data_IF_024643911282
#
_entry.id   IF_024643911282
#
_cell.length_a   1.000
_cell.length_b   1.000
_cell.length_c   1.000
_cell.angle_alpha   90.00
_cell.angle_beta   90.00
_cell.angle_gamma   90.00
#
_symmetry.space_group_name_H-M   'P 1'
#
loop_
_entity.id
_entity.type
_entity.pdbx_description
1 polymer ?
#
# COMPACT_ATOMS: atom_id res chain seq x y z
N UNK A 1 1.23 24.47 15.53
CA UNK A 1 0.26 23.89 14.99
C UNK A 1 0.25 22.96 16.41
N UNK A 2 -0.65 22.12 15.88
CA UNK A 2 -0.93 20.43 16.88
C UNK A 2 -0.18 19.50 16.13
N UNK A 3 0.47 18.70 17.08
CA UNK A 3 1.40 17.49 16.59
C UNK A 3 0.89 16.17 16.94
N UNK A 4 0.42 15.32 16.25
CA UNK A 4 0.85 13.62 16.71
C UNK A 4 2.69 13.57 17.26
N UNK A 5 2.72 12.64 18.44
CA UNK A 5 4.38 11.86 18.62
C UNK A 5 4.10 11.03 19.08
N UNK A 6 4.76 9.89 18.82
CA UNK A 6 4.81 8.64 19.44
C UNK A 6 6.19 9.01 20.68
N UNK A 7 5.66 8.45 22.14
CA UNK A 7 6.13 9.33 23.17
C UNK A 7 6.82 7.71 23.86
N UNK A 8 6.38 6.91 23.69
CA UNK A 8 6.53 5.12 23.91
C UNK A 8 5.70 4.49 23.22
N UNK A 9 6.33 2.85 23.52
CA UNK A 9 5.59 1.76 22.70
C UNK A 9 4.00 2.07 22.92
N UNK A 10 3.40 2.16 21.37
CA UNK A 10 1.95 2.38 21.20
C UNK A 10 1.37 3.71 21.96
N UNK A 11 1.78 4.27 22.34
CA UNK A 11 1.50 5.38 23.22
C UNK A 11 1.64 7.00 22.19
N UNK A 12 0.95 7.64 21.87
CA UNK A 12 0.69 9.21 21.19
C UNK A 12 0.59 10.27 22.31
N UNK A 13 0.80 11.08 21.72
CA UNK A 13 0.53 12.31 22.75
C UNK A 13 0.39 13.30 21.88
N UNK A 14 -0.45 14.20 21.65
CA UNK A 14 -0.43 15.94 21.41
C UNK A 14 0.23 16.68 21.29
N UNK A 15 1.05 17.44 20.78
CA UNK A 15 1.73 18.43 21.08
C UNK A 15 2.16 19.72 20.87
N UNK A 16 2.06 20.88 21.33
CA UNK A 16 2.30 21.99 19.98
C UNK A 16 3.44 21.85 19.07
N UNK A 17 3.59 22.40 18.28
CA UNK A 17 5.17 22.50 17.68
C UNK A 17 4.99 23.72 16.54
N UNK A 18 5.76 24.50 15.96
CA UNK A 18 6.33 25.65 15.19
C UNK A 18 5.91 25.59 14.00
N UNK A 19 5.34 26.22 13.12
CA UNK A 19 4.98 26.11 11.70
C UNK A 19 6.77 26.13 11.13
N UNK A 20 6.89 25.34 10.28
CA UNK A 20 8.32 25.75 9.49
C UNK A 20 7.69 26.33 8.43
N UNK A 21 8.04 27.85 7.42
CA UNK A 21 7.86 28.03 6.60
C UNK A 21 8.71 27.69 5.26
N UNK A 22 7.77 28.03 4.22
CA UNK A 22 8.43 27.00 3.33
C UNK A 22 9.85 28.12 2.45
N UNK A 23 10.81 27.54 2.08
CA UNK A 23 11.90 28.07 1.03
C UNK A 23 11.50 28.18 -0.50
N UNK A 24 12.93 28.38 -0.95
CA UNK A 24 11.83 28.81 -2.94
C UNK A 24 11.50 27.11 -3.56
N UNK A 25 10.65 26.58 -4.02
CA UNK A 25 10.68 25.53 -4.75
C UNK A 25 9.82 24.49 -3.79
N UNK A 26 9.29 24.80 -2.30
CA UNK A 26 8.83 24.39 -1.39
C UNK A 26 7.22 25.18 -1.12
N UNK A 27 6.33 23.75 -0.44
CA UNK A 27 4.65 24.73 -0.51
C UNK A 27 4.91 24.24 1.41
N UNK A 28 4.08 25.24 1.77
CA UNK A 28 3.65 24.60 3.00
C UNK A 28 2.02 23.87 2.97
N UNK A 29 1.69 23.12 3.02
CA UNK A 29 0.34 22.29 3.35
C UNK A 29 -0.70 22.47 4.49
N UNK A 30 -1.49 22.68 4.41
CA UNK A 30 -2.57 22.41 5.83
C UNK A 30 -3.22 21.27 5.21
N UNK A 31 -2.89 20.38 6.25
CA UNK A 31 -3.84 18.64 5.92
C UNK A 31 -5.11 19.23 6.30
N UNK A 32 -5.82 18.18 5.79
CA UNK A 32 -7.39 17.97 6.11
C UNK A 32 -7.82 16.83 6.13
N UNK A 33 -6.79 15.56 5.82
CA UNK A 33 -7.40 14.29 5.83
C UNK A 33 -5.83 13.71 5.94
N UNK A 34 -5.55 12.04 6.74
CA UNK A 34 -5.12 11.27 6.58
C UNK A 34 -5.27 10.31 6.27
N UNK A 35 -4.87 9.22 5.90
CA UNK A 35 -4.93 7.20 6.22
C UNK A 35 -3.56 7.23 6.40
N UNK A 36 -4.27 6.07 7.45
CA UNK A 36 -3.10 5.08 7.98
C UNK A 36 -2.54 3.89 7.56
N UNK A 37 -1.64 3.75 6.68
CA UNK A 37 -1.04 2.54 6.35
C UNK A 37 -0.69 1.41 6.65
N UNK A 38 -1.02 0.51 6.60
CA UNK A 38 -0.40 -1.16 7.56
C UNK A 38 0.97 -1.22 7.24
N UNK A 39 1.81 0.41 6.57
CA UNK A 39 3.19 -0.03 7.45
C UNK A 39 3.53 0.63 8.51
N UNK A 40 2.22 2.36 8.55
CA UNK A 40 2.79 2.77 9.90
C UNK A 40 2.50 2.31 10.94
N UNK A 41 1.23 1.31 10.83
CA UNK A 41 1.26 0.40 12.17
C UNK A 41 1.94 -0.75 12.32
N UNK A 42 2.73 -1.41 11.72
CA UNK A 42 3.75 -2.88 11.20
C UNK A 42 5.14 -2.35 11.59
N UNK A 43 5.57 -1.00 11.25
CA UNK A 43 7.07 -0.45 11.42
C UNK A 43 6.82 0.40 12.28
N UNK A 44 6.47 1.26 12.71
CA UNK A 44 6.47 2.50 13.47
C UNK A 44 5.59 2.00 15.01
N UNK A 45 4.52 2.08 15.04
CA UNK A 45 3.56 2.13 15.85
C UNK A 45 3.79 0.49 16.81
N UNK A 46 3.72 -0.33 16.04
CA UNK A 46 3.85 -1.84 16.60
C UNK A 46 5.42 -1.80 17.17
N UNK A 47 6.13 -1.42 16.66
CA UNK A 47 7.66 -2.02 16.54
C UNK A 47 8.18 -0.76 18.21
N UNK A 48 8.58 -1.70 18.51
CA UNK A 48 9.01 -1.33 20.79
C UNK A 48 10.52 -0.76 19.72
N UNK A 49 11.17 0.56 19.71
CA UNK A 49 11.91 1.01 19.82
C UNK A 49 12.95 0.90 20.91
N UNK A 50 14.75 1.12 20.69
CA UNK A 50 14.97 1.64 22.44
C UNK A 50 14.41 2.65 22.67
N UNK A 51 14.51 2.47 24.40
CA UNK A 51 14.23 4.18 25.49
C UNK A 51 14.84 5.41 24.69
N UNK A 52 15.77 5.47 24.31
CA UNK A 52 16.11 6.60 23.83
C UNK A 52 15.81 6.88 22.49
N UNK A 53 15.35 5.45 21.96
CA UNK A 53 14.57 6.82 20.34
C UNK A 53 13.40 7.23 20.68
N UNK A 54 12.42 7.34 22.29
CA UNK A 54 11.50 7.89 21.82
C UNK A 54 12.38 9.67 22.55
N UNK A 55 10.71 10.30 22.40
CA UNK A 55 9.96 10.38 21.54
C UNK A 55 10.48 10.47 20.29
N UNK A 56 9.76 9.64 19.22
CA UNK A 56 9.89 9.65 17.69
C UNK A 56 9.52 11.51 17.22
N UNK A 57 10.20 11.67 16.20
CA UNK A 57 9.94 13.05 15.54
C UNK A 57 8.28 13.48 15.01
N UNK A 58 8.34 14.58 15.70
CA UNK A 58 6.87 14.89 15.26
C UNK A 58 5.95 14.76 14.02
N UNK A 59 4.49 14.09 14.16
CA UNK A 59 4.39 13.96 13.02
C UNK A 59 4.25 12.19 12.44
N UNK A 60 5.07 11.58 13.00
CA UNK A 60 5.41 10.24 12.49
C UNK A 60 4.07 9.40 13.29
N UNK A 61 4.17 7.92 12.71
CA UNK A 61 3.83 8.02 11.36
C UNK A 61 2.70 8.10 10.41
N UNK A 62 3.13 8.94 9.09
CA UNK A 62 1.65 8.95 8.18
C UNK A 62 2.15 10.09 6.82
N UNK A 63 2.44 9.10 5.86
CA UNK A 63 2.45 9.26 4.35
C UNK A 63 1.34 9.18 3.74
N UNK A 64 -0.02 8.87 4.07
CA UNK A 64 -0.59 9.69 2.67
C UNK A 64 -2.03 10.64 3.24
N UNK A 65 -1.69 11.29 2.34
CA UNK A 65 -2.17 12.65 2.78
C UNK A 65 -2.35 13.87 2.22
N UNK A 66 -3.58 14.28 2.46
CA UNK A 66 -4.41 15.23 1.29
C UNK A 66 -4.33 16.51 2.17
N UNK A 67 -4.59 17.78 1.19
CA UNK A 67 -5.42 18.84 1.65
C UNK A 67 -4.82 19.92 0.83
N UNK A 68 -4.52 21.59 1.27
CA UNK A 68 -4.73 22.58 0.45
C UNK A 68 -3.73 23.30 0.93
N UNK A 69 -2.75 23.42 -0.04
CA UNK A 69 -1.66 24.46 0.16
C UNK A 69 -2.15 25.69 0.70
N UNK A 70 -1.22 26.19 1.68
CA UNK A 70 -1.68 27.00 3.05
C UNK A 70 -0.90 28.48 2.41
N UNK A 71 0.32 27.96 1.83
CA UNK A 71 1.50 29.27 2.17
C UNK A 71 2.99 28.09 0.40
N UNK A 72 2.66 29.03 -0.45
CA UNK A 72 3.58 29.15 -1.74
C UNK A 72 5.00 29.94 -1.91
N UNK A 73 5.90 28.99 -2.43
CA UNK A 73 7.49 29.78 -3.27
C UNK A 73 7.28 28.83 -3.87
N UNK A 74 6.30 27.96 -4.38
CA UNK A 74 6.92 27.03 -5.77
C UNK A 74 5.93 27.91 -7.28
N UNK A 75 6.74 27.47 -8.21
CA UNK A 75 6.58 27.33 -9.15
C UNK A 75 5.07 27.20 -10.04
N UNK A 76 4.89 25.99 -9.37
CA UNK A 76 3.90 24.97 -9.78
C UNK A 76 2.24 24.65 -9.08
N UNK A 77 2.66 25.57 -8.01
CA UNK A 77 1.66 25.54 -6.69
C UNK A 77 1.04 26.57 -6.55
N UNK A 78 -0.19 27.04 -5.94
CA UNK A 78 -0.59 28.32 -5.49
C UNK A 78 -1.34 27.93 -4.24
N UNK A 79 -1.59 28.90 -3.20
CA UNK A 79 -2.40 29.20 -2.19
C UNK A 79 -3.79 28.74 -2.78
N UNK A 80 -4.71 28.00 -1.96
CA UNK A 80 -5.61 27.05 -2.06
C UNK A 80 -5.88 25.54 -3.09
N UNK A 81 -4.89 25.23 -3.79
CA UNK A 81 -4.72 24.54 -4.67
C UNK A 81 -4.71 23.08 -3.66
N UNK A 82 -5.70 22.35 -3.96
CA UNK A 82 -5.95 21.28 -3.64
C UNK A 82 -5.24 19.98 -3.83
N UNK A 83 -4.14 19.21 -3.05
CA UNK A 83 -3.23 18.53 -3.23
C UNK A 83 -3.03 17.36 -2.36
N UNK A 84 -2.48 16.24 -3.20
CA UNK A 84 -1.96 14.88 -2.03
C UNK A 84 -0.82 14.78 -2.26
N UNK A 85 -0.26 14.88 -0.96
CA UNK A 85 1.37 14.82 -0.56
C UNK A 85 1.71 13.71 0.19
N UNK A 86 3.01 13.36 -0.53
CA UNK A 86 4.03 11.91 -0.33
C UNK A 86 5.01 12.36 0.70
N UNK A 87 4.83 12.69 2.10
CA UNK A 87 6.08 13.36 2.70
C UNK A 87 7.20 12.36 2.46
N UNK A 88 8.65 12.47 2.24
CA UNK A 88 9.77 11.69 2.39
C UNK A 88 9.94 11.33 3.64
N UNK A 89 9.52 11.74 5.03
CA UNK A 89 9.78 11.46 6.75
C UNK A 89 8.35 10.91 7.39
N UNK A 90 7.82 10.36 6.03
CA UNK A 90 6.83 9.73 6.52
C UNK A 90 5.66 10.47 8.46
N UNK A 91 5.88 11.29 7.73
CA UNK A 91 5.37 12.62 9.16
C UNK A 91 4.42 13.60 8.62
N UNK A 92 3.29 13.14 8.82
CA UNK A 92 1.95 13.48 8.19
C UNK A 92 0.77 13.85 9.22
N UNK A 93 1.13 13.34 10.94
CA UNK A 93 0.23 13.02 11.68
C UNK A 93 0.12 14.68 12.36
N UNK A 94 0.20 15.57 11.59
CA UNK A 94 0.15 17.37 12.12
C UNK A 94 -0.29 17.72 11.48
N UNK A 95 -1.22 19.03 11.55
CA UNK A 95 -1.91 20.01 10.92
C UNK A 95 -1.20 20.56 9.23
N UNK A 96 0.42 21.35 9.66
CA UNK A 96 0.85 21.81 8.63
C UNK A 96 2.21 20.97 8.58
N UNK A 97 2.56 21.04 7.12
CA UNK A 97 3.52 20.22 6.59
C UNK A 97 4.37 21.13 5.47
N UNK A 98 5.39 21.33 5.50
CA UNK A 98 6.22 21.96 4.60
C UNK A 98 7.35 20.82 3.60
N UNK A 99 6.89 20.88 2.66
CA UNK A 99 7.36 19.56 1.17
C UNK A 99 7.92 20.50 0.10
N UNK A 100 8.77 20.00 -0.76
CA UNK A 100 9.35 20.39 -2.05
C UNK A 100 8.08 20.04 -3.20
N UNK A 101 7.76 21.15 -3.60
CA UNK A 101 7.01 20.96 -4.69
C UNK A 101 7.36 19.73 -5.55
N UNK A 102 8.08 18.74 -5.40
CA UNK A 102 7.70 17.51 -6.15
C UNK A 102 7.51 16.64 -5.68
N UNK A 103 6.55 16.76 -4.17
CA UNK A 103 6.10 15.86 -3.55
C UNK A 103 4.51 15.88 -3.38
N UNK A 104 3.93 16.93 -4.57
CA UNK A 104 2.23 17.34 -3.86
C UNK A 104 2.10 16.47 -5.93
N UNK A 105 0.58 16.13 -5.51
CA UNK A 105 -0.22 16.35 -6.92
C UNK A 105 -1.27 17.40 -6.48
N UNK A 106 -1.65 17.55 -8.19
CA UNK A 106 -2.84 18.67 -7.75
C UNK A 106 -3.86 17.70 -8.34
N UNK A 107 -4.74 18.08 -6.77
CA UNK A 107 -6.18 17.22 -7.15
C UNK A 107 -7.03 18.14 -8.09
N UNK A 108 -8.08 17.12 -8.73
CA UNK A 108 -9.23 17.87 -9.06
C UNK A 108 -10.39 18.79 -8.07
N UNK A 109 -10.73 19.82 -8.81
CA UNK A 109 -11.93 20.65 -7.56
C UNK A 109 -13.33 19.98 -7.22
N UNK A 110 -13.23 18.25 -7.65
CA UNK A 110 -14.32 17.92 -7.46
C UNK A 110 -13.98 16.70 -6.22
N UNK A 111 -15.11 16.08 -5.92
CA UNK A 111 -14.77 14.76 -4.98
C UNK A 111 -14.15 15.10 -3.42
N UNK A 112 -14.66 14.38 -2.40
CA UNK A 112 -14.06 14.52 -1.35
C UNK A 112 -12.48 14.17 -0.50
N UNK A 113 -12.06 14.69 -0.17
CA UNK A 113 -10.62 14.89 0.67
C UNK A 113 -10.31 12.88 0.65
N UNK A 114 -11.45 12.64 1.34
CA UNK A 114 -11.62 11.06 1.83
C UNK A 114 -11.05 10.38 0.76
N UNK A 115 -12.10 10.26 -0.50
CA UNK A 115 -12.17 9.71 -1.41
C UNK A 115 -10.34 10.05 -2.03
N UNK A 116 -9.91 10.69 -2.12
CA UNK A 116 -8.34 10.86 -2.98
C UNK A 116 -7.26 11.12 -2.54
N UNK A 117 -7.35 11.01 -1.12
CA UNK A 117 -6.20 10.49 0.32
C UNK A 117 -6.38 8.76 -0.73
N UNK A 118 -7.25 8.51 -0.87
CA UNK A 118 -7.14 6.55 -1.54
C UNK A 118 -6.03 6.55 -2.71
N UNK A 119 -6.12 7.02 -3.48
CA UNK A 119 -5.16 7.69 -4.44
C UNK A 119 -3.71 7.14 -4.61
N UNK A 120 -3.11 7.79 -3.01
CA UNK A 120 -1.64 7.15 -2.47
C UNK A 120 -1.18 5.29 -2.82
N UNK A 121 -2.33 5.13 -1.89
CA UNK A 121 -2.31 3.76 -2.05
C UNK A 121 -2.20 2.68 -3.02
N UNK A 122 -3.81 3.34 -3.93
CA UNK A 122 -4.13 2.52 -5.14
C UNK A 122 -2.67 2.96 -5.79
N UNK A 123 -2.20 3.94 -6.24
CA UNK A 123 -0.90 4.45 -7.20
C UNK A 123 -0.37 3.23 -6.40
N UNK A 124 0.00 2.75 -5.57
CA UNK A 124 1.22 1.70 -5.31
C UNK A 124 0.80 0.18 -6.01
N UNK A 125 0.01 0.13 -6.08
CA UNK A 125 -0.92 -1.14 -6.47
C UNK A 125 -0.99 -1.07 -7.79
N UNK A 126 -1.58 0.33 -8.61
CA UNK A 126 -0.97 0.24 -10.24
C UNK A 126 -0.39 0.25 -10.56
N UNK A 127 1.10 0.98 -9.55
CA UNK A 127 2.19 0.61 -9.89
C UNK A 127 3.08 -0.67 -10.13
N UNK A 128 2.37 -1.87 -8.83
CA UNK A 128 2.60 -2.96 -8.71
C UNK A 128 2.29 -4.24 -10.26
N UNK A 129 0.96 -3.84 -10.14
CA UNK A 129 -0.02 -4.25 -11.31
C UNK A 129 1.10 -4.48 -12.76
N UNK A 130 1.88 -3.26 -13.20
CA UNK A 130 1.36 -3.13 -14.13
C UNK A 130 3.26 -4.19 -14.23
N UNK A 131 3.61 -4.72 -13.31
CA UNK A 131 4.98 -5.92 -13.63
C UNK A 131 4.15 -7.51 -13.65
N UNK A 132 2.52 -7.68 -13.25
CA UNK A 132 1.93 -8.60 -13.72
C UNK A 132 2.39 -8.91 -15.10
N UNK A 133 2.46 -8.05 -15.69
CA UNK A 133 2.45 -8.19 -17.70
C UNK A 133 0.25 -8.13 -18.11
N UNK A 134 0.35 -9.34 -18.82
CA UNK A 134 -1.24 -8.73 -19.38
C UNK A 134 -2.11 -10.20 -18.82
N UNK A 135 -3.19 -9.38 -17.77
CA UNK A 135 -3.96 -10.08 -17.20
C UNK A 135 -4.73 -10.52 -17.94
N UNK A 136 -4.98 -10.60 -19.17
CA UNK A 136 -6.37 -11.31 -19.76
C UNK A 136 -5.88 -12.59 -19.89
N UNK A 137 -7.40 -13.07 -19.34
CA UNK A 137 -7.21 -14.68 -19.79
C UNK A 137 -6.45 -15.13 -18.30
N UNK A 138 -5.83 -14.84 -17.38
CA UNK A 138 -4.83 -15.24 -16.37
C UNK A 138 -6.12 -15.29 -14.98
N UNK A 139 -5.70 -16.60 -14.45
CA UNK A 139 -6.24 -16.74 -13.02
C UNK A 139 -5.25 -16.33 -12.20
N UNK A 140 -5.57 -15.04 -11.19
CA UNK A 140 -4.88 -14.21 -10.64
C UNK A 140 -5.40 -14.33 -9.32
N UNK A 141 -4.64 -15.29 -8.38
CA UNK A 141 -5.01 -14.98 -6.46
C UNK A 141 -4.00 -13.62 -5.85
N UNK A 142 -4.86 -13.17 -4.82
CA UNK A 142 -4.66 -12.25 -3.75
C UNK A 142 -4.38 -12.74 -2.20
N UNK A 143 -2.92 -13.01 -1.97
CA UNK A 143 -3.35 -13.34 -0.77
C UNK A 143 -2.73 -11.96 0.31
N UNK A 144 -4.32 -11.83 0.82
CA UNK A 144 -4.80 -10.56 2.26
C UNK A 144 -5.99 -9.66 1.06
N UNK A 145 -7.29 -9.52 1.96
CA UNK A 145 -8.23 -8.37 1.58
C UNK A 145 -8.21 -7.39 2.36
N UNK A 146 -6.93 -6.75 2.97
CA UNK A 146 -6.82 -5.18 2.94
C UNK A 146 -7.21 -4.07 2.33
N UNK A 147 -7.16 -2.90 2.34
CA UNK A 147 -7.41 -1.81 1.09
C UNK A 147 -6.45 -2.02 0.18
N UNK A 148 -5.05 -2.73 0.39
CA UNK A 148 -4.58 -2.94 -1.10
C UNK A 148 -4.85 -3.89 -1.71
N UNK A 149 -5.16 -5.62 -0.94
CA UNK A 149 -5.93 -6.44 -1.68
C UNK A 149 -7.51 -6.04 -2.60
N UNK A 150 -7.95 -5.85 -1.76
CA UNK A 150 -9.34 -5.19 -2.45
C UNK A 150 -8.88 -4.48 -3.68
N UNK A 151 -7.85 -3.55 -4.10
CA UNK A 151 -7.44 -2.85 -4.97
C UNK A 151 -6.97 -3.36 -5.93
N UNK A 152 -6.05 -4.40 -5.76
CA UNK A 152 -5.59 -5.53 -6.45
C UNK A 152 -6.70 -6.03 -7.30
N UNK A 153 -7.56 -6.54 -6.63
CA UNK A 153 -8.74 -7.46 -6.70
C UNK A 153 -9.38 -6.34 -8.33
N UNK A 154 -9.89 -5.31 -7.82
CA UNK A 154 -10.51 -4.35 -8.08
C UNK A 154 -9.90 -4.36 -9.95
N UNK A 155 -8.24 -4.05 -9.23
CA UNK A 155 -7.60 -3.48 -11.03
C UNK A 155 -7.57 -4.74 -11.73
N UNK A 156 -7.24 -5.85 -11.53
CA UNK A 156 -7.18 -7.64 -12.36
C UNK A 156 -8.81 -7.76 -12.90
N UNK A 157 -9.58 -7.43 -12.22
CA UNK A 157 -11.41 -7.83 -12.82
C UNK A 157 -10.81 -6.32 -13.74
N UNK A 158 -10.67 -5.39 -13.44
CA UNK A 158 -11.08 -4.19 -14.83
C UNK A 158 -10.01 -4.73 -15.92
N UNK A 159 -8.67 -5.24 -15.62
CA UNK A 159 -7.83 -5.15 -16.78
C UNK A 159 -8.03 -6.79 -17.15
N UNK A 160 -9.28 -7.56 -16.56
CA UNK A 160 -9.67 -8.90 -17.34
C UNK A 160 -9.33 -10.12 -17.63
N UNK A 161 -9.28 -10.09 -15.92
CA UNK A 161 -8.56 -11.54 -15.51
C UNK A 161 -9.56 -12.29 -15.83
N UNK A 162 -9.46 -13.77 -16.10
CA UNK A 162 -9.86 -14.96 -15.92
C UNK A 162 -10.83 -15.03 -15.28
N UNK A 163 -10.19 -15.22 -13.30
CA UNK A 163 -10.61 -15.26 -12.65
C UNK A 163 -9.76 -14.55 -11.44
N UNK A 164 -10.27 -13.71 -10.68
CA UNK A 164 -9.71 -13.01 -9.40
C UNK A 164 -10.08 -13.78 -7.72
N UNK A 165 -9.21 -14.74 -7.48
CA UNK A 165 -9.49 -15.17 -6.49
C UNK A 165 -9.01 -14.51 -4.88
N UNK A 166 -9.73 -14.21 -4.14
CA UNK A 166 -9.09 -13.37 -3.36
C UNK A 166 -9.14 -14.05 -2.26
N UNK A 167 -8.21 -14.40 -1.26
CA UNK A 167 -8.05 -15.26 0.14
C UNK A 167 -7.63 -14.18 1.43
N UNK A 168 -8.46 -14.61 2.58
CA UNK A 168 -8.15 -13.97 3.43
C UNK A 168 -8.38 -15.07 4.69
N UNK A 169 -8.33 -14.42 6.23
CA UNK A 169 -8.66 -15.55 7.00
C UNK A 169 -10.40 -14.85 7.78
N UNK A 170 -10.52 -13.04 7.29
CA UNK A 170 -11.67 -12.56 7.75
C UNK A 170 -12.48 -12.28 6.86
N UNK A 171 -13.91 -13.33 6.62
CA UNK A 171 -14.46 -13.37 6.21
C UNK A 171 -15.32 -11.95 6.03
N UNK A 172 -15.27 -11.27 6.36
CA UNK A 172 -16.04 -9.93 6.41
C UNK A 172 -14.88 -9.00 5.32
N UNK A 173 -13.49 -9.33 5.63
CA UNK A 173 -13.30 -8.84 4.02
C UNK A 173 -13.29 -9.17 2.75
N UNK A 174 -13.67 -10.69 2.55
CA UNK A 174 -13.60 -11.40 2.02
C UNK A 174 -15.28 -11.02 1.21
N UNK A 175 -16.28 -10.74 1.96
CA UNK A 175 -17.76 -10.21 1.36
C UNK A 175 -17.54 -8.95 0.51
N UNK A 176 -16.61 -8.03 1.56
CA UNK A 176 -16.61 -6.66 1.03
C UNK A 176 -15.87 -6.92 -0.78
N UNK A 177 -14.81 -7.74 -0.54
CA UNK A 177 -14.48 -7.67 -1.50
C UNK A 177 -14.90 -8.09 -3.03
N UNK A 178 -16.39 -8.38 -2.39
CA UNK A 178 -17.10 -8.88 -3.83
C UNK A 178 -17.46 -7.66 -4.51
N UNK A 179 -17.88 -6.62 -3.75
CA UNK A 179 -17.96 -5.68 -4.33
C UNK A 179 -16.68 -4.94 -5.83
N UNK A 180 -15.33 -5.60 -5.68
CA UNK A 180 -14.74 -5.11 -6.17
C UNK A 180 -13.95 -5.90 -7.21
N UNK A 181 -14.90 -6.86 -8.00
CA UNK A 181 -14.27 -8.04 -8.95
C UNK A 181 -13.62 -8.87 -8.25
N UNK A 182 -13.71 -8.98 -7.35
CA UNK A 182 -13.49 -11.10 -7.31
C UNK A 182 -14.56 -12.01 -7.59
N UNK A 183 -13.98 -13.01 -8.46
CA UNK A 183 -14.83 -13.66 -8.71
C UNK A 183 -14.91 -15.05 -7.93
N UNK A 184 -13.83 -15.32 -7.09
CA UNK A 184 -14.04 -16.55 -5.99
C UNK A 184 -13.66 -16.18 -4.56
N UNK A 185 -13.56 -16.55 -3.82
CA UNK A 185 -13.42 -16.21 -2.06
C UNK A 185 -12.98 -17.29 -1.51
N UNK A 186 -11.51 -17.55 -0.86
CA UNK A 186 -11.16 -18.74 -0.35
C UNK A 186 -11.21 -18.19 0.94
N UNK A 187 -11.58 -18.72 2.26
CA UNK A 187 -11.80 -18.25 3.61
C UNK A 187 -10.27 -19.26 3.96
N UNK A 188 -8.91 -18.86 4.86
CA UNK A 188 -8.02 -19.90 4.84
C UNK A 188 -8.24 -20.14 6.31
N UNK A 189 -9.48 -20.00 7.01
CA UNK A 189 -9.59 -20.03 8.25
C UNK A 189 -9.86 -21.51 8.23
N UNK A 190 -11.05 -21.66 7.27
CA UNK A 190 -11.88 -22.82 7.40
C UNK A 190 -11.46 -23.84 5.96
N UNK A 191 -10.92 -23.45 4.89
CA UNK A 191 -11.13 -24.53 3.61
C UNK A 191 -9.19 -24.34 3.45
N UNK A 192 -8.76 -25.20 2.64
CA UNK A 192 -7.82 -25.73 2.09
C UNK A 192 -7.44 -25.05 0.76
N UNK A 193 -7.13 -23.67 0.83
CA UNK A 193 -6.33 -22.62 -0.13
C UNK A 193 -5.88 -23.72 -1.69
N UNK A 194 -5.00 -24.14 -1.53
CA UNK A 194 -4.23 -25.15 -2.72
C UNK A 194 -5.21 -25.65 -3.22
N UNK A 195 -5.89 -26.50 -2.29
CA UNK A 195 -7.15 -27.45 -3.00
C UNK A 195 -7.74 -26.54 -3.79
N UNK A 196 -8.46 -25.61 -3.19
CA UNK A 196 -9.19 -24.79 -3.90
C UNK A 196 -8.96 -23.73 -4.88
N UNK A 197 -7.65 -23.81 -4.77
CA UNK A 197 -7.11 -22.98 -6.35
C UNK A 197 -6.99 -24.05 -7.26
N UNK A 198 -6.67 -25.20 -7.06
CA UNK A 198 -6.31 -26.03 -7.77
C UNK A 198 -7.80 -26.69 -8.49
N UNK A 199 -8.56 -26.34 -8.09
CA UNK A 199 -10.56 -26.96 -8.21
C UNK A 199 -10.84 -25.53 -9.00
N UNK A 200 -10.55 -24.58 -8.89
CA UNK A 200 -11.07 -23.40 -9.80
C UNK A 200 -10.19 -22.95 -11.07
N UNK A 201 -8.83 -23.23 -10.72
CA UNK A 201 -7.64 -23.21 -11.88
C UNK A 201 -7.95 -24.54 -12.70
N UNK A 202 -8.52 -25.79 -12.45
CA UNK A 202 -8.74 -26.91 -13.38
C UNK A 202 -6.68 -28.26 -12.54
N UNK A 203 -6.64 -27.92 -11.87
CA UNK A 203 -5.11 -28.29 -11.71
C UNK A 203 -4.10 -27.04 -12.57
N UNK A 204 -3.96 -26.34 -12.78
CA UNK A 204 -3.16 -25.65 -13.70
C UNK A 204 -2.38 -23.95 -12.25
N UNK A 205 -3.18 -24.56 -11.18
CA UNK A 205 -2.44 -22.75 -10.44
C UNK A 205 -2.42 -22.00 -10.97
N UNK A 206 -2.63 -20.91 -10.08
CA UNK A 206 -2.59 -19.43 -10.24
C UNK A 206 -1.45 -18.77 -11.10
N UNK A 207 -1.81 -18.62 -12.24
CA UNK A 207 -0.96 -17.49 -13.52
C UNK A 207 0.08 -16.68 -12.32
N UNK A 208 -1.03 -15.60 -11.79
CA UNK A 208 -0.06 -14.60 -11.12
C UNK A 208 -0.80 -14.80 -9.64
N UNK A 209 0.39 -15.06 -8.66
CA UNK A 209 -0.01 -14.54 -7.23
C UNK A 209 0.30 -13.20 -6.52
N UNK A 210 -0.51 -12.47 -5.99
CA UNK A 210 -0.11 -11.65 -4.77
C UNK A 210 -0.14 -11.76 -3.66
N UNK A 211 1.21 -11.79 -3.34
CA UNK A 211 0.92 -11.24 -1.87
C UNK A 211 1.19 -9.79 -1.13
N UNK A 212 0.02 -9.64 -0.50
CA UNK A 212 -0.58 -8.39 0.01
C UNK A 212 -0.91 -8.22 1.53
N UNK A 213 -0.24 -10.05 2.72
CA UNK A 213 -0.63 -9.52 3.85
C UNK A 213 0.53 -8.67 4.24
N UNK A 214 2.17 -8.99 4.22
CA UNK A 214 2.90 -8.41 4.57
C UNK A 214 3.60 -9.51 6.19
N UNK A 215 2.85 -10.95 5.90
CA UNK A 215 2.93 -11.94 6.71
C UNK A 215 4.39 -12.51 6.43
N UNK A 216 5.38 -12.80 7.13
CA UNK A 216 6.68 -13.90 7.35
C UNK A 216 6.49 -15.25 6.43
N UNK A 217 5.02 -15.67 6.59
CA UNK A 217 4.99 -16.79 5.98
C UNK A 217 4.55 -16.86 4.49
N UNK A 218 3.83 -15.21 4.51
CA UNK A 218 3.35 -14.96 3.18
C UNK A 218 3.90 -15.57 1.50
N UNK A 219 5.38 -15.17 1.67
CA UNK A 219 5.90 -15.44 0.37
C UNK A 219 5.82 -17.55 0.28
N UNK A 220 6.08 -18.06 1.05
CA UNK A 220 6.32 -19.22 1.54
C UNK A 220 4.41 -19.84 0.51
N UNK A 221 3.54 -19.64 1.40
CA UNK A 221 2.35 -20.06 0.60
C UNK A 221 1.85 -19.48 -0.82
N UNK A 222 2.40 -18.27 -1.67
CA UNK A 222 2.57 -17.76 -2.41
C UNK A 222 3.22 -18.92 -3.50
N UNK A 223 4.32 -19.47 -3.07
CA UNK A 223 5.35 -20.18 -3.87
C UNK A 223 4.35 -21.86 -3.57
N UNK A 224 3.31 -22.10 -3.00
CA UNK A 224 2.55 -22.78 -2.96
C UNK A 224 1.06 -23.22 -4.30
N UNK A 225 0.91 -21.50 -4.43
CA UNK A 225 -0.30 -21.40 -5.26
C UNK A 225 0.26 -20.75 -6.21
N UNK A 226 1.44 -20.36 -6.62
CA UNK A 226 1.71 -20.11 -7.81
C UNK A 226 2.11 -21.34 -8.84
N UNK A 227 1.59 -21.33 -10.27
CA UNK A 227 1.52 -22.48 -11.17
C UNK A 227 3.13 -22.30 -11.40
N UNK A 228 3.75 -23.32 -12.04
CA UNK A 228 5.07 -23.64 -12.93
C UNK A 228 5.26 -22.64 -13.80
N UNK A 229 6.50 -21.60 -13.91
CA UNK A 229 6.58 -21.15 -14.40
C UNK A 229 5.85 -19.58 -13.95
N UNK A 230 4.52 -19.16 -13.39
CA UNK A 230 4.10 -18.23 -12.92
C UNK A 230 4.68 -17.15 -11.90
N UNK A 231 4.27 -16.12 -11.61
CA UNK A 231 4.71 -14.77 -11.36
C UNK A 231 4.56 -14.58 -9.91
N UNK A 232 5.31 -13.91 -8.90
CA UNK A 232 4.93 -13.78 -7.32
C UNK A 232 4.93 -12.01 -7.37
N UNK A 233 3.90 -11.20 -7.33
CA UNK A 233 3.89 -10.09 -6.91
C UNK A 233 4.49 -9.75 -5.21
N UNK A 234 5.35 -9.58 -5.12
CA UNK A 234 6.11 -9.13 -3.96
C UNK A 234 5.60 -7.92 -3.16
N UNK A 235 4.33 -7.60 -2.54
CA UNK A 235 4.28 -5.99 -2.35
C UNK A 235 4.11 -5.83 -0.71
N UNK A 236 3.78 -6.83 -0.26
CA UNK A 236 3.61 -6.94 1.53
C UNK A 236 4.95 -6.48 1.91
N UNK A 237 5.32 -6.17 3.24
CA UNK A 237 6.38 -5.22 3.78
C UNK A 237 6.14 -5.65 5.29
N UNK A 238 7.18 -7.24 5.50
CA UNK A 238 7.23 -7.57 6.91
C UNK A 238 7.59 -6.80 7.95
N UNK A 239 7.66 -7.57 8.93
CA UNK A 239 8.27 -6.72 9.70
C UNK A 239 10.02 -7.62 10.55
N UNK A 240 10.04 -8.33 9.85
CA UNK A 240 11.27 -9.37 9.92
C UNK A 240 11.96 -9.07 8.70
N UNK A 241 13.04 -8.40 9.10
CA UNK A 241 14.39 -8.12 7.98
C UNK A 241 14.85 -9.79 7.07
N UNK A 242 14.61 -10.27 8.19
CA UNK A 242 14.56 -12.26 7.12
C UNK A 242 13.73 -12.79 7.25
N UNK A 243 13.52 -13.23 6.26
CA UNK A 243 11.86 -14.10 6.38
C UNK A 243 12.91 -15.61 5.35
N UNK A 244 12.28 -16.40 5.80
CA UNK A 244 12.70 -17.88 5.41
C UNK A 244 11.60 -18.48 4.02
N UNK A 245 12.68 -18.80 2.99
CA UNK A 245 12.39 -19.13 1.71
C UNK A 245 12.47 -20.70 1.53
N UNK A 246 11.52 -21.44 0.95
CA UNK A 246 11.62 -22.53 1.16
C UNK A 246 12.16 -23.15 -0.76
N UNK A 247 13.41 -22.97 -0.72
CA UNK A 247 14.19 -22.96 -1.64
C UNK A 247 13.46 -24.11 -2.62
N UNK A 248 13.65 -25.16 -2.26
CA UNK A 248 13.19 -26.67 -3.33
C UNK A 248 11.85 -26.51 -3.64
N UNK A 249 10.82 -25.72 -2.98
CA UNK A 249 9.46 -25.30 -3.68
C UNK A 249 9.88 -24.78 -5.05
N UNK A 250 10.48 -23.15 -4.36
CA UNK A 250 10.92 -22.33 -5.04
C UNK A 250 11.34 -22.65 -6.56
N UNK A 251 12.65 -23.76 -6.64
CA UNK A 251 12.88 -24.28 -7.85
C UNK A 251 12.32 -25.39 -8.35
N UNK A 252 11.28 -25.70 -7.88
CA UNK A 252 10.40 -26.81 -8.42
C UNK A 252 8.99 -25.77 -9.53
N UNK A 253 9.23 -24.73 -8.82
CA UNK A 253 8.11 -24.63 -9.81
C UNK A 253 8.49 -23.57 -10.86
N UNK A 254 9.63 -23.42 -10.66
CA UNK A 254 10.74 -22.03 -11.93
C UNK A 254 10.11 -21.17 -11.50
N UNK A 255 9.21 -20.35 -10.76
CA UNK A 255 8.68 -19.22 -10.90
C UNK A 255 9.23 -17.73 -10.84
N UNK A 256 8.66 -16.40 -10.84
CA UNK A 256 9.35 -15.46 -10.63
C UNK A 256 9.07 -14.82 -9.50
N UNK A 257 9.83 -14.27 -8.72
CA UNK A 257 9.14 -13.37 -7.41
C UNK A 257 9.40 -11.76 -8.04
N UNK A 258 9.15 -10.99 -8.19
CA UNK A 258 9.20 -9.63 -8.26
C UNK A 258 9.10 -8.51 -7.25
N UNK A 259 9.69 -7.82 -7.06
CA UNK A 259 9.59 -6.73 -5.83
C UNK A 259 8.97 -5.81 -6.14
N UNK A 260 7.75 -4.56 -5.54
CA UNK A 260 7.11 -3.53 -5.95
C UNK A 260 7.54 -2.50 -4.99
N UNK A 261 8.26 -1.98 -4.52
CA UNK A 261 8.32 -0.72 -3.56
C UNK A 261 8.41 0.54 -4.79
N UNK A 262 7.41 0.80 -4.97
CA UNK A 262 7.80 2.51 -5.58
C UNK A 262 8.13 3.50 -4.86
N UNK A 263 8.63 3.55 -3.90
CA UNK A 263 9.61 4.59 -3.26
C UNK A 263 10.85 4.09 -3.41
N UNK A 264 10.95 3.02 -4.03
CA UNK A 264 12.25 2.81 -4.56
C UNK A 264 12.87 2.94 -5.81
N UNK A 265 12.03 3.46 -6.42
CA UNK A 265 12.06 4.18 -8.31
C UNK A 265 12.36 5.98 -8.22
N UNK A 266 12.80 6.05 -8.62
CA UNK A 266 13.29 7.81 -9.76
C UNK A 266 11.84 8.49 -9.82
N UNK A 267 10.79 7.72 -10.08
CA UNK A 267 9.51 8.57 -10.41
C UNK A 267 8.26 7.91 -9.56
N UNK A 268 8.43 7.99 -7.60
CA UNK A 268 7.57 7.10 -6.92
C UNK A 268 5.89 7.97 -7.15
N UNK A 269 5.76 8.85 -7.56
CA UNK A 269 4.10 9.96 -7.58
C UNK A 269 3.61 9.48 -9.28
N UNK A 270 4.17 8.64 -9.93
CA UNK A 270 3.68 8.38 -11.05
C UNK A 270 2.42 8.12 -11.58
N UNK A 271 2.48 7.05 -11.13
CA UNK A 271 1.43 6.01 -10.78
C UNK A 271 -0.02 6.26 -9.78
N UNK A 272 0.87 6.93 -9.22
CA UNK A 272 -0.24 7.88 -7.96
C UNK A 272 -1.20 8.97 -8.64
N UNK A 273 0.00 9.78 -9.55
CA UNK A 273 -0.86 10.28 -10.49
C UNK A 273 -1.59 9.93 -11.42
N UNK A 274 -1.39 9.21 -11.92
CA UNK A 274 -2.50 8.38 -12.81
C UNK A 274 -4.02 7.75 -12.48
N UNK A 275 -3.78 7.58 -10.89
CA UNK A 275 -4.81 7.29 -10.35
C UNK A 275 -5.84 8.18 -10.39
#
# INVERSE_FOLDING_TARGET
MKVARLIDYKKFEFSNSDIIEPNDGECLLKVKVVSICGTDIRREFNKEWSKDSYPQRPGLPCHEIVGEIYRSKSKLFKEGDRVLAVPTSDNGLQEYLTLPENRFIKLPEWGEYEDWVMCQHSGTVLYASKKWGNPVGKNIAILGQGGIGISFAMIASMQGAKSVICIDYNQFRLDYSKQFGSTHLINASNENVEEKISEITNGEMADVVVEATGSSTGLNECIDLVKKKGKIILFGLTQDDLIPLNQNKFLSKNCIIESTLIMGTDTPLKEIKEM
#
